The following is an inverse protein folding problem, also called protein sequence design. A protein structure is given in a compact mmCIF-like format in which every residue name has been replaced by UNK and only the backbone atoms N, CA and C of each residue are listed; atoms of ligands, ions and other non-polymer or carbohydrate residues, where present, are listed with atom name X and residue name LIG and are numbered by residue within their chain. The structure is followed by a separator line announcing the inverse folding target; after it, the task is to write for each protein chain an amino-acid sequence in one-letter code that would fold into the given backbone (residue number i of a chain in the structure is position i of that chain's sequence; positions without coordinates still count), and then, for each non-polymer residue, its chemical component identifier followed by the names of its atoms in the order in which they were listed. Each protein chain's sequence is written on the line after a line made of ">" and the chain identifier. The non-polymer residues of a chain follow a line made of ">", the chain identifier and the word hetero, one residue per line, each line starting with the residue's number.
data_IF_251360856854
#
_entry.id   IF_251360856854
#
_cell.length_a   1.000
_cell.length_b   1.000
_cell.length_c   1.000
_cell.angle_alpha   90.00
_cell.angle_beta   90.00
_cell.angle_gamma   90.00
#
_symmetry.space_group_name_H-M   'P 1'
#
loop_
_entity.id
_entity.type
_entity.pdbx_description
1 polymer ?
#
# COMPACT_ATOMS: atom_id res chain seq x y z
N UNK A 1 28.28 -23.79 34.17
CA UNK A 1 27.63 -23.03 35.00
C UNK A 1 26.71 -21.73 34.49
N UNK A 2 25.27 -21.88 34.50
CA UNK A 2 24.13 -21.13 33.74
C UNK A 2 24.39 -21.16 32.75
N UNK A 3 23.34 -21.60 31.60
CA UNK A 3 21.47 -22.07 31.47
C UNK A 3 20.95 -21.11 32.30
N UNK A 4 19.64 -20.32 31.44
CA UNK A 4 18.27 -20.36 31.34
C UNK A 4 18.42 -20.02 30.22
N UNK A 5 16.74 -19.84 29.91
CA UNK A 5 16.40 -20.52 28.65
C UNK A 5 15.45 -19.52 27.86
N UNK A 6 14.93 -19.84 26.20
CA UNK A 6 13.88 -19.72 25.68
C UNK A 6 12.37 -19.95 25.50
N UNK A 7 11.82 -18.56 25.53
CA UNK A 7 10.16 -18.49 25.72
C UNK A 7 9.64 -19.07 24.34
N UNK A 8 8.58 -19.68 24.07
CA UNK A 8 7.95 -20.43 23.34
C UNK A 8 6.58 -20.02 22.33
N UNK A 9 7.05 -20.89 21.40
CA UNK A 9 5.86 -20.53 20.15
C UNK A 9 4.09 -20.99 20.66
N UNK A 10 3.42 -20.27 19.91
CA UNK A 10 1.76 -20.57 20.41
C UNK A 10 1.31 -21.49 19.09
N UNK A 11 0.97 -22.80 19.68
CA UNK A 11 0.32 -23.57 18.78
C UNK A 11 -0.82 -23.58 18.45
N UNK A 12 -1.40 -23.93 17.33
CA UNK A 12 -2.92 -24.24 16.82
C UNK A 12 -3.41 -25.06 17.55
N UNK A 13 -4.78 -24.91 17.87
CA UNK A 13 -5.77 -26.35 18.51
C UNK A 13 -6.45 -26.17 17.61
N UNK A 14 -7.06 -26.98 17.20
CA UNK A 14 -8.29 -27.72 16.16
C UNK A 14 -9.16 -28.33 16.82
N UNK A 15 -10.99 -28.17 16.72
CA UNK A 15 -11.68 -28.58 17.18
C UNK A 15 -12.82 -28.81 16.06
N UNK A 16 -13.41 -29.54 15.58
CA UNK A 16 -14.58 -30.45 14.93
C UNK A 16 -15.77 -29.91 15.33
N UNK A 17 -16.83 -29.68 13.84
CA UNK A 17 -17.87 -30.53 13.79
C UNK A 17 -18.99 -30.36 14.84
N UNK A 18 -20.17 -30.40 15.32
CA UNK A 18 -21.56 -30.26 14.56
C UNK A 18 -22.67 -30.75 15.59
N UNK A 19 -24.11 -30.72 15.25
CA UNK A 19 -24.79 -30.62 13.90
C UNK A 19 -26.02 -29.64 14.07
N UNK A 20 -26.91 -29.82 12.93
CA UNK A 20 -28.29 -29.06 12.78
C UNK A 20 -29.55 -29.03 13.91
N UNK A 21 -30.14 -28.00 14.20
CA UNK A 21 -31.10 -28.00 14.32
C UNK A 21 -32.76 -26.87 14.16
N UNK A 22 -33.47 -26.45 13.41
CA UNK A 22 -34.41 -25.84 13.12
C UNK A 22 -35.62 -24.98 13.82
N UNK A 23 -35.94 -24.11 13.62
CA UNK A 23 -36.33 -22.57 14.21
C UNK A 23 -37.44 -22.31 15.37
N UNK A 24 -37.31 -21.94 16.04
CA UNK A 24 -38.38 -21.60 17.22
C UNK A 24 -38.76 -19.82 17.53
N UNK A 25 -40.32 -20.03 16.79
CA UNK A 25 -41.00 -18.58 17.53
C UNK A 25 -41.21 -17.65 18.24
N UNK A 26 -41.52 -16.41 17.81
CA UNK A 26 -41.70 -15.18 18.57
C UNK A 26 -42.18 -15.06 19.95
N UNK A 27 -41.63 -14.55 21.00
CA UNK A 27 -42.35 -14.19 22.04
C UNK A 27 -42.35 -12.88 22.58
N UNK A 28 -43.60 -11.91 22.60
CA UNK A 28 -43.54 -10.23 22.51
C UNK A 28 -43.20 -10.21 24.18
N UNK A 29 -42.33 -9.22 24.26
CA UNK A 29 -41.92 -8.92 26.08
C UNK A 29 -43.81 -8.26 26.30
N UNK A 30 -43.98 -8.29 27.66
CA UNK A 30 -45.03 -7.40 27.99
C UNK A 30 -44.25 -6.34 28.68
N UNK A 31 -45.14 -5.09 28.90
CA UNK A 31 -44.76 -3.71 29.84
C UNK A 31 -44.55 -4.01 31.21
N UNK A 32 -44.61 -5.45 31.86
CA UNK A 32 -44.54 -4.89 33.55
C UNK A 32 -43.30 -5.16 34.00
N UNK A 33 -42.01 -5.97 33.18
CA UNK A 33 -40.81 -5.96 33.80
C UNK A 33 -39.76 -4.85 33.55
N UNK A 34 -40.30 -3.29 33.01
CA UNK A 34 -39.67 -2.42 32.85
C UNK A 34 -39.56 -1.73 34.27
N UNK A 35 -40.94 -1.70 34.69
CA UNK A 35 -40.91 -0.51 36.07
C UNK A 35 -40.13 -1.63 37.09
N UNK A 36 -40.05 -2.42 37.81
CA UNK A 36 -39.34 -3.30 39.10
C UNK A 36 -37.68 -3.33 38.24
N UNK A 37 -37.22 -2.69 37.09
CA UNK A 37 -35.76 -2.60 37.27
C UNK A 37 -36.06 -1.22 36.85
N UNK A 38 -35.98 -0.40 36.93
CA UNK A 38 -36.34 1.05 36.79
C UNK A 38 -36.08 1.49 38.58
N UNK A 39 -37.19 0.86 39.40
CA UNK A 39 -36.71 1.34 41.22
C UNK A 39 -35.76 0.57 41.67
N UNK A 40 -35.38 -0.35 41.39
CA UNK A 40 -33.80 -0.94 42.05
C UNK A 40 -32.49 -0.85 41.32
N UNK A 41 -32.78 0.82 40.08
CA UNK A 41 -31.96 1.24 39.53
C UNK A 41 -31.80 2.68 40.59
N UNK A 42 -32.49 3.43 40.87
CA UNK A 42 -33.02 3.83 41.32
C UNK A 42 -32.23 4.34 43.00
N UNK A 43 -32.60 3.14 43.63
CA UNK A 43 -32.01 2.90 45.24
C UNK A 43 -30.58 2.94 45.44
N UNK A 44 -29.86 2.06 43.91
CA UNK A 44 -28.39 2.18 44.25
C UNK A 44 -27.65 3.30 43.78
N UNK A 45 -28.59 4.43 43.13
CA UNK A 45 -28.33 5.55 43.26
C UNK A 45 -27.96 6.37 44.37
N UNK A 46 -28.94 6.26 45.35
CA UNK A 46 -29.10 7.22 46.49
C UNK A 46 -28.35 6.51 47.21
N UNK A 47 -27.14 5.43 47.26
CA UNK A 47 -26.20 4.98 48.08
C UNK A 47 -25.03 5.21 47.90
N UNK A 48 -24.49 5.63 46.59
CA UNK A 48 -23.52 5.65 45.75
C UNK A 48 -23.12 7.15 46.00
N UNK A 49 -24.06 8.05 46.30
CA UNK A 49 -23.48 9.30 46.48
C UNK A 49 -23.00 10.23 47.92
N UNK A 50 -22.15 8.79 48.71
CA UNK A 50 -21.55 8.45 49.35
C UNK A 50 -19.64 8.46 49.00
N UNK A 51 -19.19 7.78 48.10
CA UNK A 51 -18.31 7.25 47.88
C UNK A 51 -17.65 8.32 46.60
N UNK A 52 -18.29 9.41 46.09
CA UNK A 52 -17.32 10.14 44.92
C UNK A 52 -17.44 11.52 45.54
N UNK A 53 -16.76 11.96 47.20
CA UNK A 53 -16.18 12.95 47.50
C UNK A 53 -14.60 13.05 46.05
N UNK A 54 -15.03 13.46 44.93
CA UNK A 54 -13.76 13.69 44.60
C UNK A 54 -13.11 15.21 45.23
N UNK A 55 -12.42 14.64 46.27
CA UNK A 55 -11.70 15.67 46.84
C UNK A 55 -10.56 16.37 46.31
N UNK A 56 -11.56 17.36 45.80
CA UNK A 56 -10.40 18.24 45.24
C UNK A 56 -9.58 19.17 45.41
N UNK A 57 -8.51 17.99 45.85
CA UNK A 57 -7.44 18.70 46.87
C UNK A 57 -6.08 18.18 45.62
N UNK A 58 -5.58 19.55 45.69
CA UNK A 58 -4.66 19.68 44.79
C UNK A 58 -2.89 19.32 46.36
N UNK A 59 -2.30 18.32 44.89
CA UNK A 59 -1.27 17.31 45.19
C UNK A 59 -0.30 18.38 46.17
N UNK A 60 0.33 17.27 47.25
CA UNK A 60 1.16 18.36 48.09
C UNK A 60 2.05 17.55 47.97
N UNK A 61 3.94 17.93 48.73
CA UNK A 61 4.68 17.50 49.05
C UNK A 61 5.17 18.14 50.14
N UNK A 62 6.19 17.54 51.52
CA UNK A 62 6.43 17.93 52.57
C UNK A 62 8.03 18.26 52.39
N UNK A 63 7.86 19.51 53.34
CA UNK A 63 9.66 20.00 53.16
C UNK A 63 9.61 20.47 54.88
N UNK A 64 10.94 20.44 55.20
CA UNK A 64 11.67 21.59 55.94
C UNK A 64 11.56 22.56 55.80
N UNK A 65 10.78 23.77 56.93
CA UNK A 65 10.84 25.20 56.99
C UNK A 65 12.17 25.45 57.74
N UNK A 66 13.05 26.19 56.47
CA UNK A 66 14.23 26.39 57.32
C UNK A 66 13.91 27.85 58.17
N UNK A 67 13.16 28.35 58.65
CA UNK A 67 12.73 29.32 59.94
C UNK A 67 12.55 28.34 60.90
N UNK A 68 11.51 27.58 61.18
CA UNK A 68 11.00 26.92 62.22
C UNK A 68 11.81 25.74 62.45
N UNK A 69 12.02 24.81 61.36
CA UNK A 69 13.21 23.77 61.72
C UNK A 69 11.70 22.71 61.09
N UNK A 70 10.56 22.82 61.62
CA UNK A 70 9.72 21.58 61.21
C UNK A 70 9.40 21.76 60.10
N UNK A 71 8.89 20.28 59.68
CA UNK A 71 8.43 19.68 58.54
C UNK A 71 6.44 20.20 58.18
N UNK A 72 6.38 20.59 57.09
CA UNK A 72 5.47 21.48 56.62
C UNK A 72 5.00 20.51 55.31
N UNK A 73 3.64 20.49 54.98
CA UNK A 73 2.93 20.31 54.00
C UNK A 73 2.06 21.27 52.83
N UNK A 74 3.37 21.34 51.62
CA UNK A 74 3.14 22.17 50.69
C UNK A 74 2.50 21.79 49.67
N UNK A 75 1.26 22.85 49.00
CA UNK A 75 0.82 22.58 47.59
C UNK A 75 1.53 22.35 46.58
N UNK A 76 2.03 21.38 45.56
CA UNK A 76 2.60 21.65 44.75
C UNK A 76 1.91 23.19 43.78
N UNK A 77 2.88 23.67 42.16
CA UNK A 77 2.18 23.97 41.73
C UNK A 77 1.77 22.98 40.42
N UNK A 78 0.46 23.73 39.84
CA UNK A 78 0.02 23.28 38.19
C UNK A 78 0.85 23.20 37.10
N UNK A 79 0.55 22.31 36.25
CA UNK A 79 1.27 22.46 34.99
C UNK A 79 1.11 24.03 34.35
N UNK A 80 2.17 24.19 33.78
CA UNK A 80 2.20 25.52 33.20
C UNK A 80 3.19 26.38 33.94
N UNK A 81 3.53 26.13 35.44
CA UNK A 81 3.97 26.98 36.50
C UNK A 81 5.27 26.14 37.29
N UNK A 82 6.06 26.67 38.03
CA UNK A 82 6.88 26.44 39.17
C UNK A 82 7.40 26.81 40.47
N UNK A 83 7.91 26.60 41.11
CA UNK A 83 7.53 26.98 42.49
C UNK A 83 8.45 28.35 42.63
N UNK A 84 8.41 29.41 42.33
CA UNK A 84 8.94 30.78 42.91
C UNK A 84 9.40 30.97 44.57
N UNK A 85 8.14 30.92 45.10
CA UNK A 85 8.69 30.35 46.88
C UNK A 85 8.03 29.49 47.23
N UNK A 86 8.62 28.85 48.35
CA UNK A 86 8.76 27.43 48.96
C UNK A 86 7.69 27.66 50.11
N UNK A 87 6.33 26.53 50.29
CA UNK A 87 5.87 26.98 51.63
C UNK A 87 6.51 26.91 52.52
N UNK A 88 5.89 28.29 54.13
CA UNK A 88 6.51 27.88 55.78
C UNK A 88 5.28 27.57 55.93
N UNK A 89 5.46 27.23 57.54
CA UNK A 89 4.22 27.21 58.39
C UNK A 89 3.24 27.94 58.48
N UNK A 90 3.65 29.49 57.79
CA UNK A 90 2.03 30.60 58.05
C UNK A 90 1.99 30.82 56.13
N UNK A 91 3.04 30.70 55.79
CA UNK A 91 2.83 31.15 54.03
C UNK A 91 2.72 29.85 53.19
N UNK A 92 1.51 30.11 52.30
CA UNK A 92 1.39 28.67 50.91
C UNK A 92 2.83 28.57 50.03
N UNK A 93 2.83 27.63 49.25
CA UNK A 93 3.65 27.89 47.94
C UNK A 93 3.49 29.02 47.38
N UNK A 94 4.25 29.40 46.48
CA UNK A 94 3.80 30.60 45.75
C UNK A 94 4.07 30.05 44.15
N UNK A 95 3.64 30.01 43.12
CA UNK A 95 3.86 29.13 41.91
C UNK A 95 3.78 30.42 40.56
N UNK A 96 4.79 30.28 40.13
CA UNK A 96 5.12 31.37 38.93
C UNK A 96 4.46 30.77 37.09
N UNK A 97 4.46 31.11 36.51
CA UNK A 97 4.36 30.82 35.11
C UNK A 97 5.21 30.17 34.42
N UNK A 98 5.72 29.48 33.82
CA UNK A 98 6.91 28.87 32.88
C UNK A 98 7.13 30.41 31.92
N UNK A 99 8.33 31.06 31.57
CA UNK A 99 9.00 31.63 30.47
C UNK A 99 8.60 31.02 29.19
N UNK A 100 8.96 31.87 28.33
CA UNK A 100 9.04 31.29 26.77
C UNK A 100 10.38 30.16 26.81
N UNK A 101 10.00 29.21 25.65
CA UNK A 101 10.72 27.87 25.71
C UNK A 101 11.09 26.61 26.78
N UNK A 102 9.65 27.12 28.15
CA UNK A 102 10.04 26.10 28.73
C UNK A 102 8.26 25.76 29.64
N UNK A 103 8.96 24.46 30.06
CA UNK A 103 7.09 23.48 30.48
C UNK A 103 7.50 23.16 31.90
N UNK A 104 6.34 23.08 32.45
CA UNK A 104 5.88 22.12 32.83
C UNK A 104 5.09 21.33 32.92
N UNK A 105 4.48 19.61 32.62
CA UNK A 105 3.30 19.35 32.13
C UNK A 105 2.57 18.76 33.16
N UNK A 106 2.77 18.40 34.05
CA UNK A 106 2.45 17.97 35.41
C UNK A 106 2.47 18.77 37.14
N UNK A 107 1.59 18.40 37.88
CA UNK A 107 1.72 18.93 39.16
C UNK A 107 2.85 18.76 39.66
N UNK A 108 3.59 20.13 40.10
CA UNK A 108 5.06 19.53 40.54
C UNK A 108 5.59 20.82 41.65
N UNK A 109 6.43 20.82 42.23
CA UNK A 109 7.27 21.54 42.79
C UNK A 109 8.91 21.85 42.75
N UNK A 110 9.06 21.83 41.11
CA UNK A 110 10.22 22.35 40.93
C UNK A 110 10.73 23.50 40.82
N UNK A 111 12.21 24.11 41.15
CA UNK A 111 12.32 25.51 41.33
C UNK A 111 12.28 26.36 39.59
N UNK A 112 12.29 25.83 38.98
CA UNK A 112 12.59 26.45 37.14
C UNK A 112 11.93 25.15 36.33
N UNK A 113 11.10 25.80 35.54
CA UNK A 113 10.34 25.22 34.69
C UNK A 113 11.74 23.95 33.66
N UNK A 114 10.95 22.90 33.26
CA UNK A 114 11.66 22.39 32.18
C UNK A 114 12.29 22.84 30.53
N UNK A 115 13.44 23.20 30.24
CA UNK A 115 13.75 23.31 29.13
C UNK A 115 13.07 23.06 27.91
N UNK A 116 12.25 23.20 26.72
CA UNK A 116 12.16 22.99 25.46
C UNK A 116 12.85 22.31 24.75
N UNK A 117 13.61 20.97 25.05
CA UNK A 117 14.86 20.30 24.55
C UNK A 117 14.47 19.96 23.43
N UNK A 118 13.85 19.63 22.59
CA UNK A 118 13.13 18.86 21.21
C UNK A 118 12.92 19.75 20.52
N UNK A 119 14.10 19.36 19.68
CA UNK A 119 14.19 20.15 18.04
C UNK A 119 13.77 19.15 16.60
N UNK A 120 13.06 19.64 15.77
CA UNK A 120 13.01 19.29 14.76
C UNK A 120 13.67 18.96 13.42
N UNK A 121 13.98 17.72 13.76
CA UNK A 121 15.31 17.72 12.73
C UNK A 121 14.44 17.57 10.89
N UNK A 122 15.72 17.08 10.35
CA UNK A 122 15.22 16.72 8.84
C UNK A 122 13.92 16.21 8.34
N UNK A 123 13.11 15.97 7.85
CA UNK A 123 11.75 15.55 7.23
C UNK A 123 11.00 15.77 8.46
N UNK A 124 11.29 16.41 9.00
CA UNK A 124 10.34 16.92 10.70
C UNK A 124 9.40 18.13 10.46
N UNK A 125 8.55 17.91 11.38
CA UNK A 125 7.72 19.46 11.18
C UNK A 125 6.97 19.38 13.14
N UNK A 126 7.08 20.60 12.91
CA UNK A 126 6.41 20.95 14.50
C UNK A 126 4.82 20.47 14.67
N UNK A 127 4.68 19.13 14.87
CA UNK A 127 3.23 18.79 15.20
C UNK A 127 2.29 19.09 16.77
N UNK A 128 3.31 19.58 17.52
CA UNK A 128 3.02 20.73 18.60
C UNK A 128 4.15 21.30 19.02
N UNK A 129 3.74 22.38 19.41
CA UNK A 129 4.88 24.13 19.59
C UNK A 129 4.96 23.60 21.21
N UNK A 130 6.36 23.84 21.08
CA UNK A 130 6.34 24.27 22.66
C UNK A 130 5.64 25.24 23.94
N UNK A 131 4.82 25.15 24.75
CA UNK A 131 4.15 26.04 25.21
C UNK A 131 4.54 25.88 26.95
N UNK A 132 3.82 26.54 27.81
CA UNK A 132 4.11 26.43 29.18
C UNK A 132 3.29 25.02 29.67
N UNK A 133 2.75 24.31 29.15
CA UNK A 133 2.06 23.00 30.06
C UNK A 133 2.72 21.72 29.30
N UNK A 134 3.59 22.00 27.73
CA UNK A 134 4.17 20.56 27.45
C UNK A 134 5.27 21.41 26.43
N UNK A 135 6.69 20.17 25.91
CA UNK A 135 7.30 20.31 25.58
C UNK A 135 7.25 20.27 23.69
N UNK A 136 7.93 20.57 23.06
CA UNK A 136 7.85 20.72 21.29
C UNK A 136 7.64 19.47 21.15
N UNK A 137 6.56 18.76 20.61
CA UNK A 137 6.37 17.73 19.67
C UNK A 137 6.78 17.51 17.94
N UNK A 138 7.81 17.05 17.90
CA UNK A 138 7.84 16.62 16.01
C UNK A 138 7.52 15.22 16.13
N UNK A 139 7.12 15.55 14.69
CA UNK A 139 6.89 14.06 13.41
C UNK A 139 7.00 14.31 12.23
N UNK A 140 7.42 12.98 11.87
CA UNK A 140 7.53 13.04 10.21
C UNK A 140 7.04 13.52 9.45
N UNK A 141 7.81 14.19 8.10
CA UNK A 141 6.32 14.71 7.38
C UNK A 141 5.86 13.71 6.76
N UNK A 142 5.32 13.87 5.32
CA UNK A 142 4.43 13.00 4.60
C UNK A 142 5.30 12.08 3.95
N UNK A 143 5.31 10.80 3.91
CA UNK A 143 6.03 9.89 2.55
C UNK A 143 6.83 9.75 3.97
N UNK A 144 7.80 9.60 4.98
CA UNK A 144 8.19 9.45 6.20
C UNK A 144 7.92 9.02 7.24
N UNK A 145 8.45 8.05 7.59
CA UNK A 145 8.39 7.30 8.89
C UNK A 145 9.51 7.24 9.95
N UNK A 146 9.22 7.46 11.22
CA UNK A 146 10.34 7.44 12.42
C UNK A 146 11.08 6.06 12.56
N UNK A 147 11.78 5.82 12.44
CA UNK A 147 12.67 4.87 12.81
C UNK A 147 14.31 5.29 13.80
N UNK A 148 14.17 4.83 15.09
CA UNK A 148 15.39 5.14 15.93
C UNK A 148 15.09 7.18 15.84
N UNK A 149 15.74 7.49 15.60
CA UNK A 149 16.06 9.34 15.58
C UNK A 149 15.84 9.63 14.33
N UNK A 150 15.80 8.53 12.98
CA UNK A 150 15.80 9.16 11.45
C UNK A 150 14.52 9.72 11.00
N UNK A 151 14.09 9.95 9.90
CA UNK A 151 12.94 10.26 9.22
C UNK A 151 13.63 8.99 8.07
N UNK A 152 12.81 8.30 8.17
CA UNK A 152 13.45 7.22 6.89
C UNK A 152 12.17 7.35 5.30
N UNK A 153 12.56 7.88 4.40
CA UNK A 153 11.41 7.87 3.21
C UNK A 153 10.47 6.18 3.27
N UNK A 154 9.28 6.42 3.26
CA UNK A 154 8.67 5.02 3.03
C UNK A 154 9.34 4.65 2.36
N UNK A 155 8.97 2.77 1.93
CA UNK A 155 9.36 1.67 0.96
C UNK A 155 8.18 1.91 -0.26
N UNK A 156 8.62 1.72 -1.60
CA UNK A 156 8.04 1.63 -2.54
C UNK A 156 7.65 0.22 -3.07
N UNK A 157 6.60 -0.37 -2.73
CA UNK A 157 5.48 -1.20 -3.53
C UNK A 157 6.76 -1.90 -4.92
N UNK A 158 7.11 -2.84 -5.05
CA UNK A 158 7.76 -3.56 -6.77
C UNK A 158 6.89 -3.85 -7.76
N UNK A 159 6.67 -3.75 -8.72
CA UNK A 159 5.91 -4.49 -9.50
C UNK A 159 5.20 -6.44 -9.27
N UNK A 160 4.51 -6.27 -9.32
CA UNK A 160 3.82 -7.30 -8.93
C UNK A 160 3.59 -7.26 -7.34
N UNK A 161 3.76 -6.53 -6.68
CA UNK A 161 3.36 -6.34 -5.57
C UNK A 161 2.42 -5.00 -4.88
N UNK A 162 1.69 -4.52 -4.21
CA UNK A 162 0.62 -3.54 -4.48
C UNK A 162 1.09 -3.56 -2.53
N UNK A 163 0.35 -2.11 -2.10
CA UNK A 163 0.39 -1.70 -0.84
C UNK A 163 -0.89 -2.59 -0.50
N UNK A 164 -0.66 -3.01 0.97
CA UNK A 164 -1.49 -3.78 2.25
C UNK A 164 -1.50 -2.17 3.36
N UNK A 165 -0.94 -1.90 4.12
CA UNK A 165 -0.90 -0.83 4.54
C UNK A 165 -0.02 0.31 3.90
N UNK A 166 -0.43 1.38 4.33
CA UNK A 166 0.11 2.49 3.93
C UNK A 166 1.27 3.14 5.13
N UNK A 167 2.36 3.53 4.40
CA UNK A 167 3.31 4.24 5.49
C UNK A 167 2.34 5.14 6.52
N UNK A 168 2.82 5.74 7.36
CA UNK A 168 2.18 6.31 8.51
C UNK A 168 3.82 7.31 9.14
N UNK A 169 3.42 8.06 9.54
CA UNK A 169 4.88 9.04 10.64
C UNK A 169 5.76 8.22 11.87
N UNK A 170 5.01 6.85 11.91
CA UNK A 170 5.77 5.71 12.96
C UNK A 170 5.99 4.38 12.32
N UNK A 171 5.23 4.39 10.80
CA UNK A 171 5.65 2.59 10.33
C UNK A 171 5.95 2.98 9.05
N UNK A 172 6.87 1.99 8.80
CA UNK A 172 6.81 1.84 7.03
C UNK A 172 5.78 1.29 6.22
N UNK A 173 5.36 1.79 4.47
CA UNK A 173 4.39 0.90 3.93
C UNK A 173 4.51 -0.43 4.07
N UNK A 174 4.06 -1.68 3.95
CA UNK A 174 3.79 -3.31 3.82
C UNK A 174 3.25 -3.31 2.39
N UNK A 175 3.89 -4.44 1.51
CA UNK A 175 3.82 -4.91 0.54
C UNK A 175 3.48 -6.40 1.00
N UNK A 176 2.21 -6.70 -0.56
CA UNK A 176 1.87 -7.99 -0.58
C UNK A 176 2.25 -8.58 -2.24
N UNK A 177 2.55 -9.43 -2.57
CA UNK A 177 2.64 -9.77 -3.76
C UNK A 177 0.92 -9.87 -3.99
N UNK A 178 0.65 -9.59 -5.20
CA UNK A 178 -0.53 -9.56 -5.82
C UNK A 178 -0.89 -10.91 -6.45
N UNK A 179 -2.05 -11.69 -5.56
CA UNK A 179 -2.96 -12.75 -5.71
C UNK A 179 -3.47 -13.03 -7.00
N UNK A 180 -3.76 -14.04 -7.43
CA UNK A 180 -4.29 -14.16 -8.75
C UNK A 180 -5.49 -13.32 -8.98
N UNK A 181 -5.81 -12.73 -10.19
CA UNK A 181 -7.11 -12.22 -10.69
C UNK A 181 -6.60 -10.53 -10.29
N UNK A 182 -5.52 -10.12 -9.82
CA UNK A 182 -4.89 -9.29 -9.45
C UNK A 182 -3.33 -8.45 -10.19
N UNK A 183 -3.45 -7.38 -9.96
CA UNK A 183 -1.36 -6.79 -10.57
C UNK A 183 -1.27 -5.41 -10.51
N UNK A 184 0.16 -5.22 -9.99
CA UNK A 184 0.55 -4.01 -9.98
C UNK A 184 1.82 -3.89 -11.05
N UNK A 185 1.12 -2.66 -11.92
CA UNK A 185 1.99 -2.70 -12.93
C UNK A 185 2.75 -1.04 -12.62
N UNK A 186 3.40 -0.75 -11.23
CA UNK A 186 4.38 0.38 -11.39
C UNK A 186 5.10 0.15 -9.89
N UNK A 187 5.88 0.68 -9.08
CA UNK A 187 6.61 0.96 -8.53
C UNK A 187 6.27 1.70 -7.77
N UNK A 188 5.02 1.66 -6.49
CA UNK A 188 4.40 2.42 -5.55
C UNK A 188 4.39 2.47 -4.29
N UNK A 189 4.35 3.73 -3.42
CA UNK A 189 4.28 3.67 -2.08
C UNK A 189 3.05 4.02 -1.42
N UNK A 190 1.74 3.73 -2.55
CA UNK A 190 0.41 4.00 -2.26
C UNK A 190 -0.64 2.91 -3.19
N UNK A 191 0.01 2.94 -4.01
CA UNK A 191 -1.24 1.50 -4.60
C UNK A 191 -0.95 0.22 -4.26
N UNK A 192 -2.76 -0.07 -4.33
CA UNK A 192 -2.73 -2.08 -3.32
C UNK A 192 -3.04 -2.23 -5.19
N UNK A 193 -3.04 -4.04 -4.77
CA UNK A 193 -2.97 -4.45 -6.11
C UNK A 193 -4.19 -4.12 -6.76
N UNK A 194 -4.57 -3.89 -7.98
CA UNK A 194 -5.75 -3.90 -9.20
C UNK A 194 -6.23 -5.24 -8.93
N UNK A 195 -7.56 -5.20 -9.45
CA UNK A 195 -8.22 -6.35 -10.31
C UNK A 195 -8.31 -6.53 -11.20
N UNK A 196 -7.98 -7.24 -12.41
CA UNK A 196 -7.58 -7.26 -13.44
C UNK A 196 -9.02 -7.14 -14.33
N UNK A 197 -9.41 -6.81 -15.55
CA UNK A 197 -10.36 -6.18 -16.18
C UNK A 197 -11.00 -7.84 -16.58
N UNK A 198 -12.36 -7.82 -16.39
CA UNK A 198 -13.21 -8.66 -16.82
C UNK A 198 -13.40 -7.85 -18.27
N UNK A 199 -12.99 -8.48 -19.58
CA UNK A 199 -13.02 -8.76 -20.97
C UNK A 199 -14.61 -9.01 -21.64
N UNK A 200 -15.28 -9.90 -20.80
CA UNK A 200 -16.36 -10.05 -20.82
C UNK A 200 -17.73 -9.19 -20.49
N UNK A 201 -17.53 -8.43 -19.42
CA UNK A 201 -18.41 -7.41 -19.15
C UNK A 201 -18.40 -6.42 -20.19
N UNK A 202 -17.28 -5.75 -21.05
CA UNK A 202 -16.82 -5.52 -21.89
C UNK A 202 -17.75 -5.77 -23.23
N UNK A 203 -18.35 -6.65 -23.42
CA UNK A 203 -18.51 -7.59 -24.99
C UNK A 203 -17.18 -7.98 -25.75
N UNK A 204 -15.83 -7.75 -25.23
CA UNK A 204 -14.63 -7.81 -25.91
C UNK A 204 -14.41 -9.46 -24.74
N UNK A 205 -13.41 -10.17 -26.04
CA UNK A 205 -12.29 -11.09 -26.09
C UNK A 205 -11.05 -10.90 -24.94
N UNK A 206 -10.36 -11.75 -24.29
CA UNK A 206 -9.40 -11.72 -23.95
C UNK A 206 -8.20 -11.60 -24.80
N UNK A 207 -7.36 -10.62 -25.14
CA UNK A 207 -6.31 -10.87 -25.77
C UNK A 207 -5.08 -11.28 -25.24
N UNK A 208 -4.75 -10.80 -24.09
CA UNK A 208 -3.67 -11.33 -23.19
C UNK A 208 -4.46 -12.15 -21.95
N UNK A 209 -4.02 -12.75 -21.31
CA UNK A 209 -4.28 -12.76 -19.92
C UNK A 209 -3.68 -12.34 -19.13
N UNK A 210 -3.99 -11.60 -18.30
CA UNK A 210 -3.62 -10.81 -17.17
C UNK A 210 -2.53 -11.79 -16.57
N UNK A 211 -1.55 -10.96 -15.69
CA UNK A 211 -0.33 -11.50 -14.58
C UNK A 211 -0.54 -10.30 -13.55
N UNK A 212 0.38 -10.85 -12.65
CA UNK A 212 0.73 -9.76 -11.44
C UNK A 212 1.45 -8.60 -11.97
N UNK A 213 1.60 -8.67 -12.66
CA UNK A 213 2.70 -7.34 -13.49
C UNK A 213 1.87 -6.66 -14.44
N UNK A 214 0.77 -6.95 -15.06
CA UNK A 214 -0.14 -6.76 -15.84
C UNK A 214 -1.19 -7.00 -16.07
N UNK A 215 -2.33 -5.58 -16.56
CA UNK A 215 -3.53 -6.16 -16.25
C UNK A 215 -3.79 -6.82 -17.26
N UNK A 216 -5.20 -7.90 -17.41
CA UNK A 216 -5.75 -8.67 -18.73
C UNK A 216 -6.24 -7.43 -19.90
N UNK A 217 -5.62 -7.69 -21.10
CA UNK A 217 -6.16 -6.71 -22.33
C UNK A 217 -7.03 -7.53 -23.04
N UNK A 218 -7.95 -6.72 -24.11
CA UNK A 218 -9.19 -6.99 -24.11
C UNK A 218 -8.91 -6.17 -25.42
N UNK A 219 -9.60 -7.17 -26.65
CA UNK A 219 -9.60 -6.64 -27.83
C UNK A 219 -11.33 -6.90 -28.62
N UNK A 220 -11.64 -6.47 -29.63
CA UNK A 220 -12.84 -6.99 -30.11
C UNK A 220 -12.44 -8.05 -31.49
N UNK A 221 -11.21 -7.75 -31.70
CA UNK A 221 -10.56 -8.84 -32.43
C UNK A 221 -10.75 -10.62 -32.26
N UNK A 222 -11.58 -11.27 -32.63
CA UNK A 222 -11.94 -12.53 -32.92
C UNK A 222 -11.18 -13.19 -33.32
N UNK A 223 -11.21 -13.16 -34.67
CA UNK A 223 -10.86 -13.78 -35.28
C UNK A 223 -9.57 -12.95 -36.69
N UNK A 224 -8.36 -13.29 -36.52
CA UNK A 224 -8.08 -12.63 -37.83
C UNK A 224 -8.10 -12.76 -39.41
N UNK A 225 -9.48 -12.00 -40.06
CA UNK A 225 -9.63 -12.17 -41.47
C UNK A 225 -8.73 -11.16 -42.26
N UNK A 226 -7.41 -11.58 -42.68
CA UNK A 226 -6.59 -11.06 -44.09
C UNK A 226 -7.68 -10.60 -45.02
N UNK A 227 -7.77 -9.15 -45.95
CA UNK A 227 -8.61 -8.97 -46.34
C UNK A 227 -9.64 -9.47 -47.47
N UNK A 228 -10.83 -9.56 -47.04
CA UNK A 228 -11.63 -10.12 -47.53
C UNK A 228 -12.08 -8.49 -48.52
N UNK A 229 -12.92 -8.32 -50.13
CA UNK A 229 -12.87 -7.19 -50.57
C UNK A 229 -13.97 -6.25 -49.71
N UNK A 230 -14.90 -6.81 -48.27
CA UNK A 230 -15.95 -6.34 -48.02
C UNK A 230 -15.57 -5.87 -46.62
N UNK A 231 -14.84 -6.15 -46.29
CA UNK A 231 -14.16 -5.70 -44.66
C UNK A 231 -13.44 -4.35 -44.32
N UNK A 232 -14.56 -3.50 -43.65
CA UNK A 232 -13.98 -2.28 -43.08
C UNK A 232 -12.57 -2.22 -42.60
N UNK A 233 -11.97 -1.13 -43.03
CA UNK A 233 -10.50 -0.61 -43.04
C UNK A 233 -10.39 -0.23 -41.21
N UNK A 234 -11.29 -0.03 -40.44
CA UNK A 234 -11.44 -0.05 -38.81
C UNK A 234 -11.19 -1.27 -38.11
N UNK A 235 -11.57 -2.46 -39.01
CA UNK A 235 -11.74 -3.76 -38.24
C UNK A 235 -10.27 -4.67 -37.98
N UNK A 236 -9.71 -4.29 -39.49
CA UNK A 236 -8.45 -4.62 -39.78
C UNK A 236 -7.10 -3.87 -39.11
N UNK A 237 -7.68 -2.36 -38.64
CA UNK A 237 -6.15 -1.89 -38.16
C UNK A 237 -6.85 -2.59 -36.64
N UNK A 238 -7.96 -2.89 -36.13
CA UNK A 238 -7.88 -3.31 -34.95
C UNK A 238 -7.04 -4.47 -34.27
N UNK A 239 -7.38 -5.54 -35.49
CA UNK A 239 -6.94 -6.59 -35.38
C UNK A 239 -5.31 -6.83 -35.22
N UNK A 240 -4.54 -5.81 -35.75
CA UNK A 240 -3.53 -5.03 -36.02
C UNK A 240 -2.79 -4.80 -34.46
N UNK A 241 -2.93 -4.47 -34.02
CA UNK A 241 -3.06 -3.73 -32.58
C UNK A 241 -2.99 -4.86 -31.35
N UNK A 242 -4.36 -5.82 -31.89
CA UNK A 242 -4.15 -6.60 -30.71
C UNK A 242 -3.19 -7.72 -30.97
N UNK A 243 -2.74 -7.73 -32.34
CA UNK A 243 -1.22 -8.82 -32.65
C UNK A 243 -0.19 -8.35 -31.74
N UNK A 244 0.06 -6.35 -32.15
CA UNK A 244 0.58 -6.31 -31.75
C UNK A 244 1.33 -6.30 -30.39
N UNK A 245 -0.04 -6.12 -29.81
CA UNK A 245 -0.19 -6.26 -28.22
C UNK A 245 0.20 -7.78 -27.44
N UNK A 246 -0.05 -8.84 -28.78
CA UNK A 246 -0.42 -9.80 -28.39
C UNK A 246 1.19 -10.51 -28.28
N UNK A 247 2.00 -10.09 -29.26
CA UNK A 247 3.40 -10.40 -29.18
C UNK A 247 4.31 -9.71 -28.61
N UNK A 248 3.87 -8.17 -28.12
CA UNK A 248 4.72 -7.43 -26.78
C UNK A 248 4.51 -8.30 -25.63
N UNK A 249 3.67 -9.35 -25.12
CA UNK A 249 3.21 -9.61 -23.89
C UNK A 249 4.21 -11.17 -24.19
N UNK A 250 4.46 -11.66 -24.85
CA UNK A 250 5.23 -13.32 -25.07
C UNK A 250 6.04 -13.55 -24.19
N UNK A 251 6.19 -14.37 -23.41
CA UNK A 251 7.28 -14.58 -22.36
C UNK A 251 8.73 -14.72 -23.82
N UNK A 252 9.01 -14.09 -23.56
CA UNK A 252 10.08 -14.19 -25.03
C UNK A 252 11.82 -14.07 -24.12
N UNK A 253 12.53 -15.36 -24.47
CA UNK A 253 14.04 -15.27 -24.10
C UNK A 253 14.84 -14.27 -24.77
N UNK A 254 15.52 -13.33 -23.72
CA UNK A 254 16.24 -11.85 -23.68
C UNK A 254 17.28 -12.35 -25.04
N UNK A 255 17.90 -13.55 -25.36
CA UNK A 255 18.54 -13.97 -26.46
C UNK A 255 17.99 -13.42 -27.65
N UNK A 256 16.28 -14.06 -27.88
CA UNK A 256 15.53 -14.58 -29.41
C UNK A 256 15.51 -12.95 -29.17
N UNK A 257 14.86 -12.56 -27.76
CA UNK A 257 14.25 -10.84 -28.14
C UNK A 257 15.14 -9.81 -29.02
N UNK A 258 16.57 -10.01 -28.71
CA UNK A 258 17.88 -8.93 -29.29
C UNK A 258 17.70 -9.70 -30.95
N UNK A 259 17.77 -11.36 -30.86
CA UNK A 259 17.69 -11.02 -32.39
C UNK A 259 16.44 -10.40 -33.27
N UNK A 260 15.19 -11.04 -32.80
CA UNK A 260 14.22 -10.01 -32.66
C UNK A 260 13.92 -8.79 -33.40
N UNK A 261 14.78 -8.01 -32.78
CA UNK A 261 14.43 -6.36 -32.41
C UNK A 261 15.41 -5.55 -33.76
N UNK A 262 16.58 -6.88 -34.04
CA UNK A 262 17.73 -6.40 -34.72
C UNK A 262 16.99 -6.47 -36.13
N UNK A 263 15.85 -7.22 -36.50
CA UNK A 263 14.98 -8.25 -37.64
C UNK A 263 14.23 -6.85 -37.73
N UNK A 264 13.73 -5.77 -37.04
CA UNK A 264 12.81 -4.68 -37.20
C UNK A 264 13.48 -4.01 -38.24
N UNK A 265 14.35 -3.84 -38.34
CA UNK A 265 15.04 -3.02 -39.59
C UNK A 265 14.86 -1.62 -38.56
N UNK A 266 14.45 -0.92 -37.40
CA UNK A 266 13.93 0.49 -36.95
C UNK A 266 15.54 0.46 -36.23
N UNK A 267 15.88 1.92 -36.04
CA UNK A 267 17.32 2.19 -35.37
C UNK A 267 16.55 2.17 -34.13
N UNK A 268 15.89 2.90 -34.02
CA UNK A 268 15.11 2.56 -31.89
C UNK A 268 15.38 1.33 -31.38
N UNK A 269 15.09 0.37 -32.17
CA UNK A 269 15.10 -1.29 -32.11
C UNK A 269 16.66 -1.59 -31.61
N UNK A 270 17.37 -1.27 -32.65
CA UNK A 270 18.86 -1.05 -32.54
C UNK A 270 19.24 -0.60 -31.63
N UNK A 271 19.24 0.40 -31.01
CA UNK A 271 19.47 0.85 -29.78
C UNK A 271 19.40 -0.13 -28.18
N UNK A 272 18.03 -0.24 -28.31
CA UNK A 272 17.20 -0.69 -27.26
C UNK A 272 17.61 -2.79 -26.92
N UNK A 273 18.30 -2.88 -28.41
CA UNK A 273 18.92 -4.03 -28.14
C UNK A 273 19.82 -4.69 -27.39
N UNK A 274 21.16 -3.64 -27.92
CA UNK A 274 21.91 -3.32 -27.07
C UNK A 274 22.19 -3.22 -25.64
N UNK A 275 20.98 -2.08 -25.36
CA UNK A 275 21.10 -2.10 -23.81
C UNK A 275 19.92 -2.74 -22.93
N UNK A 276 19.14 -3.95 -23.56
CA UNK A 276 18.28 -5.20 -23.07
C UNK A 276 19.58 -5.77 -22.13
N UNK A 277 19.09 -5.59 -20.67
CA UNK A 277 19.79 -6.57 -19.60
C UNK A 277 18.78 -7.72 -19.39
N UNK A 278 19.00 -8.14 -18.68
CA UNK A 278 17.88 -9.82 -18.22
C UNK A 278 17.25 -8.97 -17.10
N UNK A 279 17.42 -7.70 -16.29
CA UNK A 279 16.66 -7.45 -14.87
C UNK A 279 15.26 -6.97 -15.53
N UNK A 280 14.47 -6.97 -14.86
CA UNK A 280 12.59 -6.72 -15.46
C UNK A 280 12.14 -7.78 -16.17
N UNK A 281 12.48 -8.92 -16.21
CA UNK A 281 12.29 -9.76 -17.53
C UNK A 281 10.83 -9.94 -17.90
N UNK A 282 9.61 -9.33 -16.63
CA UNK A 282 8.71 -9.81 -16.57
C UNK A 282 7.71 -8.03 -17.40
N UNK A 283 8.09 -7.05 -17.32
CA UNK A 283 8.08 -5.99 -17.46
C UNK A 283 8.68 -5.52 -19.22
N UNK A 284 9.23 -6.75 -19.84
CA UNK A 284 9.87 -6.35 -21.19
C UNK A 284 8.46 -6.07 -22.17
N UNK A 285 7.52 -6.45 -22.18
CA UNK A 285 6.51 -5.34 -22.85
C UNK A 285 6.33 -3.51 -22.46
N UNK A 286 7.05 -2.74 -21.86
CA UNK A 286 7.05 -2.07 -21.73
C UNK A 286 7.75 -0.98 -22.71
N UNK A 287 8.88 -2.02 -22.99
CA UNK A 287 10.10 -1.83 -24.01
C UNK A 287 9.82 -2.12 -25.32
N UNK A 288 8.91 -3.49 -25.46
CA UNK A 288 8.79 -3.86 -26.68
C UNK A 288 7.41 -3.69 -27.83
N UNK A 289 6.61 -3.10 -26.74
CA UNK A 289 4.96 -2.84 -27.61
C UNK A 289 5.48 -1.40 -28.12
N UNK A 290 5.73 -0.10 -27.62
CA UNK A 290 6.29 0.93 -28.47
C UNK A 290 7.05 0.95 -30.04
N UNK A 291 7.72 -0.25 -29.67
CA UNK A 291 8.79 -0.31 -30.95
C UNK A 291 8.09 -0.90 -32.39
N UNK A 292 6.97 -1.97 -31.25
CA UNK A 292 6.20 -3.06 -32.41
C UNK A 292 4.87 -1.88 -33.23
N UNK A 293 4.38 -0.90 -32.13
CA UNK A 293 3.34 0.14 -32.69
C UNK A 293 4.40 1.18 -34.13
N UNK A 294 5.72 1.53 -33.32
CA UNK A 294 6.54 2.44 -34.54
C UNK A 294 6.60 1.76 -35.76
N UNK A 295 7.14 0.26 -35.91
CA UNK A 295 7.35 -0.80 -36.72
C UNK A 295 6.10 -0.70 -37.53
N UNK A 296 4.71 -0.94 -36.65
CA UNK A 296 3.38 -0.76 -37.96
C UNK A 296 3.05 0.24 -38.75
N UNK A 297 4.04 1.54 -37.98
CA UNK A 297 3.76 2.83 -39.29
C UNK A 297 5.04 2.23 -40.34
N UNK A 298 6.15 2.28 -40.51
CA UNK A 298 6.75 1.43 -41.48
C UNK A 298 6.41 0.93 -42.09
N UNK A 299 5.74 -0.25 -41.99
CA UNK A 299 5.56 -1.54 -42.74
C UNK A 299 4.16 -1.31 -43.43
N UNK A 300 3.32 -0.04 -43.09
CA UNK A 300 2.08 0.11 -43.38
C UNK A 300 0.87 -1.37 -43.29
N UNK A 301 -0.21 -0.92 -42.87
CA UNK A 301 -1.40 -2.13 -42.03
C UNK A 301 -1.83 -3.19 -43.28
N UNK A 302 -1.25 -2.92 -44.65
CA UNK A 302 -1.61 -4.36 -45.52
C UNK A 302 0.18 -5.15 -44.93
N UNK A 303 -0.28 -6.05 -44.58
CA UNK A 303 0.86 -7.83 -44.40
C UNK A 303 1.46 -8.01 -43.11
N UNK A 304 1.27 -6.74 -41.94
CA UNK A 304 1.17 -6.59 -40.65
C UNK A 304 1.26 -8.15 -40.27
N UNK A 305 0.30 -8.98 -40.29
CA UNK A 305 0.79 -10.37 -39.44
C UNK A 305 1.85 -10.82 -40.43
N UNK A 306 1.88 -11.41 -41.60
CA UNK A 306 2.82 -11.72 -42.57
C UNK A 306 4.05 -11.80 -42.36
N UNK A 307 4.44 -10.28 -42.49
CA UNK A 307 5.70 -9.26 -41.73
C UNK A 307 6.08 -10.17 -40.30
N UNK A 308 5.15 -10.03 -39.17
CA UNK A 308 5.17 -10.33 -38.03
C UNK A 308 5.90 -12.09 -37.73
N UNK A 309 4.98 -12.50 -38.49
CA UNK A 309 5.06 -14.01 -38.44
C UNK A 309 6.87 -14.30 -39.07
N UNK A 310 6.84 -14.01 -40.36
CA UNK A 310 8.34 -13.82 -40.59
C UNK A 310 9.34 -13.53 -40.12
N UNK A 311 9.49 -12.38 -39.46
CA UNK A 311 10.17 -11.95 -38.55
C UNK A 311 10.60 -12.74 -37.53
N UNK A 312 9.37 -12.82 -36.66
CA UNK A 312 9.35 -14.23 -35.63
C UNK A 312 9.99 -16.08 -35.67
N UNK A 313 9.76 -16.40 -37.26
CA UNK A 313 10.32 -17.57 -37.85
C UNK A 313 12.27 -17.10 -37.88
N UNK A 314 12.49 -16.02 -38.52
CA UNK A 314 13.80 -15.11 -38.39
C UNK A 314 14.33 -15.19 -37.05
N UNK A 315 13.52 -15.10 -36.46
CA UNK A 315 14.26 -15.01 -34.69
C UNK A 315 13.91 -16.63 -33.86
N UNK A 316 13.68 -17.45 -34.49
CA UNK A 316 13.50 -18.89 -33.74
C UNK A 316 12.37 -19.12 -32.58
N UNK A 317 11.57 -17.91 -32.95
CA UNK A 317 10.51 -18.16 -32.40
C UNK A 317 8.96 -19.09 -32.37
N UNK A 318 9.10 -20.45 -32.80
CA UNK A 318 7.96 -21.13 -32.86
C UNK A 318 6.77 -21.39 -32.11
N UNK A 319 7.51 -21.39 -30.58
CA UNK A 319 5.95 -21.27 -29.70
C UNK A 319 5.44 -20.23 -29.82
N UNK A 320 6.21 -18.84 -30.14
CA UNK A 320 5.04 -17.61 -30.09
C UNK A 320 4.60 -17.41 -31.42
N UNK A 321 4.85 -18.16 -32.14
CA UNK A 321 4.31 -18.13 -33.91
C UNK A 321 2.58 -19.11 -33.63
N UNK A 322 3.34 -20.24 -33.06
CA UNK A 322 1.92 -21.36 -32.98
C UNK A 322 0.88 -20.32 -31.76
N UNK A 323 1.27 -19.68 -30.68
CA UNK A 323 0.32 -18.95 -30.36
C UNK A 323 -0.49 -17.89 -31.06
N UNK A 324 0.02 -17.01 -31.54
CA UNK A 324 -0.26 -16.49 -32.81
C UNK A 324 -1.72 -16.84 -33.20
N UNK A 325 -1.30 -17.93 -33.82
CA UNK A 325 -1.97 -18.60 -34.77
C UNK A 325 -3.31 -19.06 -34.10
N UNK A 326 -3.17 -19.52 -32.93
CA UNK A 326 -4.19 -20.36 -31.72
C UNK A 326 -5.22 -19.09 -31.67
N UNK A 327 -4.61 -17.74 -31.26
CA UNK A 327 -5.39 -16.61 -30.63
C UNK A 327 -5.86 -15.87 -31.43
N UNK A 328 -5.76 -15.80 -33.10
CA UNK A 328 -6.50 -15.25 -33.97
C UNK A 328 -7.04 -16.11 -35.25
N UNK A 329 -6.92 -17.44 -34.48
CA UNK A 329 -7.89 -18.66 -35.42
C UNK A 329 -7.27 -18.30 -37.06
N UNK A 330 -5.79 -18.70 -37.14
CA UNK A 330 -5.21 -18.36 -38.55
C UNK A 330 -4.90 -19.74 -39.20
N UNK A 331 -5.43 -21.18 -38.74
CA UNK A 331 -5.24 -21.93 -39.24
C UNK A 331 -6.93 -22.61 -39.68
N UNK A 332 -8.10 -21.25 -39.83
CA UNK A 332 -9.28 -21.83 -40.09
C UNK A 332 -9.55 -21.22 -41.77
N UNK A 333 -8.55 -20.30 -41.90
CA UNK A 333 -9.23 -19.38 -43.00
C UNK A 333 -7.77 -19.13 -44.28
N UNK A 334 -6.99 -20.02 -43.96
CA UNK A 334 -5.76 -19.99 -45.01
C UNK A 334 -4.82 -21.01 -45.56
N UNK A 335 -4.74 -21.78 -46.30
CA UNK A 335 -4.22 -22.84 -46.66
C UNK A 335 -2.50 -21.88 -47.22
N UNK A 336 -1.71 -21.98 -45.83
CA UNK A 336 0.02 -21.32 -46.03
C UNK A 336 0.43 -22.51 -46.22
N UNK A 337 0.10 -23.28 -47.59
CA UNK A 337 0.92 -24.29 -48.39
C UNK A 337 1.81 -23.99 -49.22
N UNK A 338 1.47 -22.37 -49.61
CA UNK A 338 2.60 -21.84 -50.93
C UNK A 338 3.54 -20.81 -50.40
N UNK A 339 4.02 -20.38 -49.01
CA UNK A 339 5.22 -19.21 -49.21
C UNK A 339 6.41 -20.23 -48.60
N UNK A 340 6.56 -21.66 -48.58
CA UNK A 340 7.44 -22.47 -48.43
C UNK A 340 8.77 -22.75 -49.49
N UNK A 341 8.08 -22.26 -50.46
CA UNK A 341 8.74 -22.48 -52.08
C UNK A 341 8.91 -21.36 -52.37
N UNK A 342 10.66 -20.50 -52.22
CA UNK A 342 11.04 -19.77 -53.41
C UNK A 342 12.36 -19.23 -52.27
N UNK A 343 13.42 -19.82 -51.78
CA UNK A 343 14.50 -19.45 -51.41
C UNK A 343 15.35 -20.77 -51.46
N UNK A 344 15.72 -21.38 -52.50
CA UNK A 344 16.79 -21.66 -52.63
C UNK A 344 17.92 -20.82 -53.35
#
# INVERSE_FOLDING_TARGET
>A
MTHTPPLPSSTYLKGQAGPEGIPEVRGIPTHSNMLFKCLISIVLIEQVSSLFETVNSKPTYQRRDPYTGQMVTCEQCPPGTYVKTQCTSDHPTICESCTDLHYTQYWNYLQKCRYCNVFCGHHQYEKHQCNSTHNRVCECKAGYYLEFEFCLKHSSCPYGAGVIKKGTPYSDTNCEKCTDGHFSASVSSSESCLKHTNCTERGLVVNVAGSQYHDTLCTPCKTYHGRKPLVNDSAVSTCNEAIIEFVAYQKIPIKKLKRFLTLLEIEQAKKVSKQLKAQNKHMMHQSLHPLLVKWKEVVKEDHLLEKILLILQKAKMKNIIKNVKERFMLNVVTSLSNILVEAE
#
